data_IF_475435241613
#
_entry.id   IF_475435241613
#
_cell.length_a   1.000
_cell.length_b   1.000
_cell.length_c   1.000
_cell.angle_alpha   90.00
_cell.angle_beta   90.00
_cell.angle_gamma   90.00
#
_symmetry.space_group_name_H-M   'P 1'
#
loop_
_entity.id
_entity.type
_entity.pdbx_description
1 polymer ?
#
# COMPACT_ATOMS: atom_id res chain seq x y z
N UNK A 1 -54.82 -11.83 9.80
CA UNK A 1 -55.96 -12.34 10.13
C UNK A 1 -54.95 -13.42 10.86
N UNK A 2 -55.52 -13.32 12.39
CA UNK A 2 -55.37 -14.44 13.55
C UNK A 2 -55.78 -15.63 13.50
N UNK A 3 -54.98 -16.73 13.50
CA UNK A 3 -55.66 -18.52 13.98
C UNK A 3 -56.63 -17.99 15.23
N UNK A 4 -57.84 -19.06 14.25
CA UNK A 4 -58.73 -19.21 15.82
C UNK A 4 -59.08 -20.38 16.07
N UNK A 5 -58.16 -20.51 17.51
CA UNK A 5 -58.36 -21.67 18.30
C UNK A 5 -59.45 -22.21 19.05
N UNK A 6 -60.35 -23.29 18.56
CA UNK A 6 -61.22 -24.33 20.07
C UNK A 6 -61.18 -24.28 21.07
N UNK A 7 -60.04 -23.84 21.87
CA UNK A 7 -60.09 -23.74 22.98
C UNK A 7 -60.28 -22.25 23.29
N UNK A 8 -59.89 -21.15 22.56
CA UNK A 8 -60.23 -19.88 22.96
C UNK A 8 -62.01 -19.32 22.61
N UNK A 9 -62.56 -19.87 21.33
CA UNK A 9 -63.47 -19.93 20.97
C UNK A 9 -64.85 -20.80 22.34
N UNK A 10 -64.02 -21.75 22.59
CA UNK A 10 -64.73 -22.52 23.52
C UNK A 10 -66.23 -23.16 22.91
N UNK A 11 -66.26 -23.49 21.55
CA UNK A 11 -67.06 -24.46 20.88
C UNK A 11 -66.42 -24.87 19.75
N UNK A 12 -66.56 -26.25 19.01
CA UNK A 12 -66.08 -26.60 18.03
C UNK A 12 -65.68 -25.06 16.68
N UNK A 13 -65.22 -25.28 15.64
CA UNK A 13 -64.52 -24.72 15.01
C UNK A 13 -65.68 -24.90 13.97
N UNK A 14 -66.19 -23.84 13.00
CA UNK A 14 -67.01 -24.05 11.70
C UNK A 14 -65.95 -24.98 10.58
N UNK A 15 -66.51 -25.21 9.54
CA UNK A 15 -65.75 -25.62 8.19
C UNK A 15 -65.04 -24.43 7.91
N UNK A 16 -65.61 -23.12 7.40
CA UNK A 16 -65.42 -21.88 7.18
C UNK A 16 -64.31 -21.39 7.86
N UNK A 17 -64.50 -21.56 9.26
CA UNK A 17 -63.32 -21.11 10.32
C UNK A 17 -62.12 -22.41 10.26
N UNK A 18 -62.45 -23.65 10.15
CA UNK A 18 -61.12 -24.67 9.40
C UNK A 18 -60.54 -24.08 8.49
N UNK A 19 -61.16 -24.30 7.49
CA UNK A 19 -61.06 -23.33 5.82
C UNK A 19 -59.78 -21.45 6.08
N UNK A 20 -60.40 -21.04 7.17
CA UNK A 20 -60.11 -19.74 6.74
C UNK A 20 -58.43 -20.10 8.36
N UNK A 21 -58.45 -20.72 8.92
CA UNK A 21 -57.05 -21.40 9.63
C UNK A 21 -56.18 -21.97 8.35
N UNK A 22 -56.40 -22.92 7.59
CA UNK A 22 -55.82 -23.58 7.07
C UNK A 22 -55.14 -22.68 5.91
N UNK A 23 -56.58 -21.57 5.59
CA UNK A 23 -55.43 -20.62 4.08
C UNK A 23 -54.94 -19.44 4.80
N UNK A 24 -55.00 -19.17 6.33
CA UNK A 24 -53.77 -18.25 6.58
C UNK A 24 -52.61 -18.54 7.03
N UNK A 25 -52.52 -20.47 7.73
CA UNK A 25 -51.18 -20.76 7.26
C UNK A 25 -50.43 -20.96 6.22
N UNK A 26 -51.41 -20.99 5.18
CA UNK A 26 -50.58 -21.69 3.73
C UNK A 26 -50.41 -20.02 3.40
N UNK A 27 -50.67 -18.76 3.53
CA UNK A 27 -50.30 -17.31 2.97
C UNK A 27 -49.25 -17.05 3.83
N UNK A 28 -49.16 -17.64 5.29
CA UNK A 28 -47.99 -17.13 6.05
C UNK A 28 -47.19 -18.16 5.34
N UNK A 29 -46.93 -19.33 5.35
CA UNK A 29 -45.81 -19.89 4.97
C UNK A 29 -45.25 -20.04 3.68
N UNK A 30 -46.22 -19.32 2.56
CA UNK A 30 -45.67 -18.48 1.48
C UNK A 30 -44.86 -17.69 1.34
N UNK A 31 -45.32 -16.37 2.55
CA UNK A 31 -44.44 -15.39 2.46
C UNK A 31 -43.18 -15.86 3.29
N UNK A 32 -43.18 -16.69 4.33
CA UNK A 32 -41.81 -17.23 4.61
C UNK A 32 -40.63 -17.85 3.74
N UNK A 33 -41.19 -18.97 3.02
CA UNK A 33 -41.00 -19.44 1.43
C UNK A 33 -40.16 -18.63 0.61
N UNK A 34 -41.13 -17.61 0.27
CA UNK A 34 -40.81 -16.25 -0.85
C UNK A 34 -39.75 -15.92 0.18
N UNK A 35 -39.32 -15.37 1.33
CA UNK A 35 -38.42 -14.92 1.68
C UNK A 35 -37.40 -15.43 2.57
N UNK A 36 -36.56 -16.19 1.05
CA UNK A 36 -35.40 -16.85 1.23
C UNK A 36 -34.68 -15.70 2.71
N UNK A 37 -34.35 -16.56 3.60
CA UNK A 37 -33.47 -16.34 4.60
C UNK A 37 -32.39 -15.30 4.14
N UNK A 38 -32.03 -14.01 4.30
CA UNK A 38 -30.53 -13.50 3.38
C UNK A 38 -29.76 -14.36 3.65
N UNK A 39 -28.90 -14.92 2.82
CA UNK A 39 -27.67 -15.26 3.34
C UNK A 39 -27.03 -13.95 4.14
N UNK A 40 -26.51 -14.68 5.79
CA UNK A 40 -26.07 -13.42 6.64
C UNK A 40 -24.57 -13.86 5.90
N UNK A 41 -23.97 -13.77 4.80
CA UNK A 41 -22.44 -14.15 4.54
C UNK A 41 -21.81 -12.75 4.86
N UNK A 42 -20.27 -12.87 4.51
CA UNK A 42 -19.26 -11.49 3.99
C UNK A 42 -19.02 -11.25 2.59
N UNK A 43 -19.59 -10.03 2.95
CA UNK A 43 -20.12 -9.92 0.93
C UNK A 43 -18.52 -8.81 1.37
N UNK A 44 -18.08 -8.04 2.26
CA UNK A 44 -17.03 -7.07 2.25
C UNK A 44 -16.29 -6.64 3.47
N UNK A 45 -15.28 -6.75 2.99
CA UNK A 45 -14.20 -6.24 4.19
C UNK A 45 -13.73 -4.58 4.21
N UNK A 46 -14.01 -3.81 4.71
CA UNK A 46 -13.17 -2.53 4.72
C UNK A 46 -12.45 -2.22 5.38
N UNK A 47 -11.55 -1.57 5.45
CA UNK A 47 -10.56 -0.56 6.31
C UNK A 47 -10.84 0.54 5.93
N UNK A 48 -11.52 1.01 7.75
CA UNK A 48 -11.98 2.12 7.95
C UNK A 48 -11.32 2.91 9.21
N UNK A 49 -10.00 3.61 8.89
CA UNK A 49 -9.01 4.22 10.00
C UNK A 49 -8.18 2.95 10.55
N UNK A 50 -8.51 2.90 11.83
CA UNK A 50 -7.57 1.54 12.25
C UNK A 50 -8.35 0.21 12.65
N UNK A 51 -9.58 0.21 12.20
CA UNK A 51 -11.07 -0.63 12.06
C UNK A 51 -10.62 -1.34 10.83
N UNK A 52 -10.78 -2.40 10.95
CA UNK A 52 -11.47 -3.73 9.87
C UNK A 52 -13.02 -3.85 10.20
N UNK A 53 -13.66 -3.33 9.16
CA UNK A 53 -15.24 -3.10 9.23
C UNK A 53 -15.91 -4.66 7.83
N UNK A 54 -16.55 -5.93 8.82
CA UNK A 54 -16.91 -6.47 8.18
C UNK A 54 -18.37 -6.28 7.72
N UNK A 55 -18.58 -6.60 6.15
CA UNK A 55 -20.09 -6.37 6.04
C UNK A 55 -20.28 -7.47 5.38
N UNK A 56 -22.09 -7.53 5.71
CA UNK A 56 -22.60 -8.52 5.19
C UNK A 56 -23.23 -7.84 4.03
N UNK A 57 -24.22 -8.42 2.48
CA UNK A 57 -24.49 -8.25 1.74
C UNK A 57 -25.96 -7.21 1.33
N UNK A 58 -25.99 -6.72 2.67
CA UNK A 58 -27.19 -5.32 2.95
C UNK A 58 -26.66 -4.33 3.02
N UNK A 59 -24.63 -4.46 3.67
CA UNK A 59 -24.32 -3.08 4.12
C UNK A 59 -24.77 -3.28 5.66
N UNK A 60 -25.48 -4.22 6.02
CA UNK A 60 -25.12 -4.91 7.37
C UNK A 60 -23.81 -4.78 8.19
N UNK A 61 -23.41 -4.24 9.24
CA UNK A 61 -21.87 -4.92 9.95
C UNK A 61 -22.50 -5.98 10.46
N UNK A 62 -21.49 -6.85 10.27
CA UNK A 62 -21.20 -8.49 10.86
C UNK A 62 -20.09 -8.20 12.13
N UNK A 63 -19.11 -6.93 12.10
CA UNK A 63 -18.39 -7.27 13.05
C UNK A 63 -17.04 -5.69 12.62
N UNK A 64 -16.55 -5.85 13.79
CA UNK A 64 -15.53 -4.65 13.40
C UNK A 64 -14.12 -5.24 14.16
N UNK A 65 -12.94 -4.92 14.22
CA UNK A 65 -11.80 -5.39 14.60
C UNK A 65 -11.05 -4.43 14.38
N UNK A 66 -10.85 -3.88 15.58
CA UNK A 66 -9.31 -3.07 15.57
C UNK A 66 -8.35 -3.71 15.43
N UNK A 67 -7.60 -2.89 14.40
CA UNK A 67 -5.85 -3.23 13.93
C UNK A 67 -4.89 -3.18 15.06
N UNK A 68 -4.49 -3.56 15.45
CA UNK A 68 -3.51 -3.15 16.67
C UNK A 68 -2.54 -2.10 15.35
N UNK A 69 -1.97 -0.90 16.16
CA UNK A 69 -0.68 -0.03 15.33
C UNK A 69 0.19 -0.24 15.87
N UNK A 70 1.33 -1.43 15.25
CA UNK A 70 2.80 -1.50 15.40
C UNK A 70 3.49 -0.25 15.58
N UNK A 71 4.25 -0.05 17.23
CA UNK A 71 4.68 0.92 17.73
C UNK A 71 6.26 0.65 17.15
N UNK A 72 6.63 1.43 16.17
CA UNK A 72 8.11 1.63 16.34
C UNK A 72 8.89 2.15 16.69
N UNK A 73 10.13 1.93 16.85
CA UNK A 73 11.14 2.44 17.95
C UNK A 73 12.57 2.39 17.16
N UNK A 74 12.91 3.94 16.99
CA UNK A 74 14.00 4.26 16.23
C UNK A 74 15.27 3.87 17.24
N UNK A 75 16.13 3.19 16.81
CA UNK A 75 17.23 2.66 17.36
C UNK A 75 18.71 3.20 17.17
N UNK A 76 18.43 3.62 15.64
CA UNK A 76 19.88 4.54 15.21
C UNK A 76 20.64 3.19 14.54
N UNK A 77 21.98 3.53 14.42
CA UNK A 77 23.10 2.20 14.18
C UNK A 77 22.78 1.06 14.66
N UNK A 78 22.83 0.13 13.73
CA UNK A 78 23.02 -1.87 14.50
C UNK A 78 24.36 -1.17 15.26
N UNK A 79 24.36 -2.02 16.53
CA UNK A 79 25.37 -2.10 17.35
C UNK A 79 25.32 -3.94 17.98
N UNK A 80 26.54 -4.19 18.11
CA UNK A 80 26.73 -5.70 18.69
C UNK A 80 26.43 -5.72 20.14
N UNK A 81 26.04 -6.63 20.40
CA UNK A 81 25.90 -7.01 22.08
C UNK A 81 24.13 -5.70 22.21
N UNK A 82 23.44 -5.41 21.68
CA UNK A 82 22.61 -4.60 22.05
C UNK A 82 21.25 -5.41 21.76
N UNK A 83 20.35 -5.51 23.02
CA UNK A 83 19.14 -6.18 23.11
C UNK A 83 18.20 -5.11 22.17
N UNK A 84 17.75 -5.60 21.04
CA UNK A 84 16.61 -5.21 20.19
C UNK A 84 15.09 -5.57 20.33
N UNK A 85 13.98 -4.68 20.46
CA UNK A 85 13.09 -5.63 20.36
C UNK A 85 11.98 -5.57 18.94
N UNK A 86 10.97 -6.21 19.07
CA UNK A 86 9.83 -6.54 17.70
C UNK A 86 9.73 -4.96 17.72
N UNK A 87 9.48 -4.75 16.09
CA UNK A 87 9.16 -3.09 15.84
C UNK A 87 10.25 -2.03 15.94
N UNK A 88 11.89 -2.82 16.58
CA UNK A 88 13.12 -1.75 16.41
C UNK A 88 13.36 -1.38 14.84
N UNK A 89 13.59 -0.41 15.00
CA UNK A 89 14.65 0.36 13.67
C UNK A 89 16.09 0.42 13.89
N UNK A 90 16.67 -0.63 13.14
CA UNK A 90 17.87 0.10 12.57
C UNK A 90 18.57 0.88 11.49
N UNK A 91 19.64 1.14 11.44
CA UNK A 91 20.36 1.75 10.06
C UNK A 91 21.65 0.37 10.42
N UNK A 92 21.80 -0.29 9.60
CA UNK A 92 22.69 -1.15 9.42
C UNK A 92 23.70 -0.81 7.80
N UNK A 93 25.33 -0.29 7.72
CA UNK A 93 25.29 0.86 6.59
C UNK A 93 24.17 1.71 5.84
N UNK A 94 23.99 1.50 4.78
CA UNK A 94 22.62 2.31 4.14
C UNK A 94 21.79 1.96 4.33
N UNK A 95 21.04 0.80 4.91
CA UNK A 95 19.74 -0.04 4.64
C UNK A 95 19.23 0.15 6.14
N UNK A 96 18.02 0.08 5.94
CA UNK A 96 17.27 0.64 7.10
C UNK A 96 16.33 -1.23 7.63
N UNK A 97 16.23 -1.56 8.46
CA UNK A 97 16.41 -3.17 8.89
C UNK A 97 15.01 -2.46 9.86
N UNK A 98 14.19 -3.84 10.19
CA UNK A 98 12.77 -3.83 11.12
C UNK A 98 12.83 -5.07 11.53
N UNK A 99 13.55 -5.19 13.26
CA UNK A 99 13.18 -6.04 13.87
C UNK A 99 11.72 -7.09 14.11
N UNK A 100 12.16 -8.36 13.23
CA UNK A 100 10.97 -9.26 13.89
C UNK A 100 10.84 -9.62 14.85
N UNK A 101 11.98 -10.18 15.73
CA UNK A 101 11.96 -11.25 16.48
C UNK A 101 13.15 -10.37 17.59
N UNK A 102 12.81 -10.54 18.62
CA UNK A 102 13.56 -9.67 19.97
C UNK A 102 14.53 -10.71 20.01
N UNK A 103 15.59 -10.37 20.20
CA UNK A 103 16.62 -11.01 20.56
C UNK A 103 18.38 -9.91 21.00
N UNK A 104 18.96 -10.26 21.25
CA UNK A 104 20.56 -9.74 22.01
C UNK A 104 21.45 -10.03 20.68
N UNK A 105 21.88 -9.04 19.93
CA UNK A 105 22.36 -8.71 18.58
C UNK A 105 23.67 -9.29 19.13
N UNK A 106 24.51 -10.11 17.85
CA UNK A 106 25.78 -10.52 17.98
C UNK A 106 26.52 -10.29 16.77
N UNK A 107 25.90 -10.52 15.57
CA UNK A 107 26.30 -10.94 13.91
C UNK A 107 25.30 -10.59 13.53
N UNK A 108 25.25 -9.36 12.69
CA UNK A 108 24.12 -9.02 11.82
C UNK A 108 23.93 -9.84 10.74
N UNK A 109 24.96 -10.42 9.94
CA UNK A 109 24.85 -11.48 8.96
C UNK A 109 24.05 -13.13 9.02
N UNK A 110 24.67 -13.36 10.37
CA UNK A 110 23.98 -14.75 11.32
C UNK A 110 22.70 -14.57 11.39
N UNK A 111 22.26 -13.04 11.94
CA UNK A 111 20.63 -12.47 12.24
C UNK A 111 19.55 -12.33 11.09
N UNK A 112 20.46 -12.47 9.89
CA UNK A 112 19.23 -11.73 8.99
C UNK A 112 18.02 -12.20 8.88
N UNK A 113 17.87 -13.46 9.25
CA UNK A 113 16.27 -13.61 9.35
C UNK A 113 15.52 -12.86 10.63
N UNK A 114 16.14 -12.16 11.64
CA UNK A 114 15.04 -11.16 12.13
C UNK A 114 15.04 -10.33 11.95
N UNK A 115 16.09 -9.99 11.05
CA UNK A 115 15.44 -8.16 10.12
C UNK A 115 14.95 -7.97 8.69
N UNK A 116 13.98 -7.59 8.65
CA UNK A 116 13.58 -6.90 7.38
C UNK A 116 14.10 -6.11 7.15
N UNK A 117 14.49 -5.90 5.72
CA UNK A 117 14.94 -4.34 4.91
C UNK A 117 13.69 -3.71 4.90
N UNK A 118 13.53 -2.79 5.60
CA UNK A 118 12.35 -1.88 5.10
C UNK A 118 12.15 -0.93 3.58
N UNK A 119 13.84 -0.41 3.60
CA UNK A 119 14.52 0.61 2.22
C UNK A 119 15.75 0.19 2.30
N UNK A 120 16.35 0.13 1.20
CA UNK A 120 18.00 0.32 0.85
C UNK A 120 17.48 1.51 -0.27
N UNK A 121 18.96 2.11 -0.50
CA UNK A 121 19.32 2.83 -1.57
C UNK A 121 19.29 1.96 -2.92
N UNK A 122 18.38 2.75 -3.84
CA UNK A 122 18.52 2.07 -4.95
C UNK A 122 19.87 1.88 -5.50
N UNK A 123 20.28 0.83 -6.06
CA UNK A 123 21.65 0.04 -6.32
C UNK A 123 21.78 1.13 -7.47
N UNK A 124 22.56 2.42 -7.46
CA UNK A 124 23.16 3.28 -8.71
C UNK A 124 24.40 2.32 -8.81
N UNK A 125 23.84 0.99 -10.09
CA UNK A 125 24.97 0.61 -11.22
C UNK A 125 25.82 1.52 -11.56
N UNK A 126 26.67 2.06 -10.88
CA UNK A 126 27.43 2.45 -12.02
C UNK A 126 27.17 3.82 -13.19
N UNK A 127 25.95 4.41 -13.30
CA UNK A 127 25.25 5.31 -14.86
C UNK A 127 25.84 6.68 -13.43
N UNK A 128 26.55 7.33 -12.89
CA UNK A 128 27.14 8.26 -13.53
C UNK A 128 26.78 8.79 -14.44
N UNK A 129 25.79 9.03 -15.32
CA UNK A 129 26.06 10.56 -16.37
C UNK A 129 27.18 11.01 -15.99
N UNK A 130 28.37 10.59 -16.23
CA UNK A 130 29.74 11.38 -16.26
C UNK A 130 29.27 12.15 -17.41
N UNK A 131 28.39 13.32 -17.01
CA UNK A 131 28.61 14.88 -17.60
C UNK A 131 30.46 15.17 -18.09
N UNK A 132 30.73 14.70 -18.60
CA UNK A 132 32.11 14.83 -18.94
C UNK A 132 32.81 16.56 -18.43
N UNK A 133 33.44 16.80 -17.62
CA UNK A 133 34.26 17.58 -17.36
C UNK A 133 35.44 18.30 -18.33
N UNK A 134 35.57 19.25 -18.77
CA UNK A 134 36.45 19.74 -19.76
C UNK A 134 37.11 21.06 -19.34
N UNK A 135 38.39 21.30 -19.79
CA UNK A 135 39.14 22.04 -19.48
C UNK A 135 39.41 22.69 -21.29
N UNK A 136 39.68 23.85 -21.45
CA UNK A 136 39.98 24.41 -22.61
C UNK A 136 41.07 23.40 -23.89
N UNK A 137 42.52 23.09 -22.42
CA UNK A 137 43.27 22.59 -23.02
C UNK A 137 42.48 20.95 -23.19
N UNK A 138 42.20 20.32 -22.74
CA UNK A 138 41.60 18.98 -22.85
C UNK A 138 39.67 19.02 -23.68
N UNK A 139 39.90 19.92 -24.29
CA UNK A 139 38.50 20.27 -25.35
C UNK A 139 38.90 18.91 -26.74
N UNK A 140 38.14 17.83 -26.42
CA UNK A 140 37.89 16.71 -27.79
C UNK A 140 37.32 17.48 -28.79
N UNK A 141 37.73 16.86 -30.03
CA UNK A 141 37.18 16.51 -31.22
C UNK A 141 35.58 16.88 -31.20
N UNK A 142 34.63 17.47 -31.76
CA UNK A 142 33.14 17.54 -31.51
C UNK A 142 32.95 16.66 -33.27
N UNK A 143 32.91 15.03 -32.95
CA UNK A 143 33.41 14.49 -33.75
C UNK A 143 31.35 13.71 -33.52
N UNK A 144 30.97 13.75 -32.68
CA UNK A 144 29.39 13.20 -32.28
C UNK A 144 28.80 14.29 -31.74
N UNK A 145 27.95 14.35 -33.05
CA UNK A 145 26.71 15.64 -32.96
C UNK A 145 25.93 15.33 -31.66
N UNK A 146 25.57 16.37 -30.62
CA UNK A 146 24.64 16.03 -29.50
C UNK A 146 25.58 15.45 -28.22
N UNK A 147 27.01 15.40 -27.99
CA UNK A 147 27.40 15.23 -27.05
C UNK A 147 27.36 16.04 -26.08
N UNK A 148 27.16 16.13 -24.97
CA UNK A 148 27.64 17.32 -24.05
C UNK A 148 28.39 17.25 -22.75
N UNK A 149 28.72 18.35 -22.34
CA UNK A 149 29.66 18.15 -21.48
C UNK A 149 29.61 19.79 -20.50
N UNK A 150 30.83 20.02 -19.85
CA UNK A 150 30.71 21.03 -18.67
C UNK A 150 32.27 21.68 -19.06
N UNK A 151 32.11 23.11 -19.82
CA UNK A 151 33.48 23.36 -19.96
C UNK A 151 33.95 24.70 -18.26
N UNK A 152 35.28 24.08 -17.78
CA UNK A 152 36.02 25.47 -16.90
C UNK A 152 36.26 26.41 -17.32
N UNK A 153 36.53 27.38 -17.60
CA UNK A 153 36.67 28.54 -17.97
C UNK A 153 36.94 29.76 -17.05
N UNK A 154 38.23 30.10 -16.31
CA UNK A 154 37.81 30.98 -15.57
C UNK A 154 37.54 31.47 -14.32
N UNK A 155 37.34 30.36 -13.50
CA UNK A 155 36.43 29.95 -12.56
C UNK A 155 34.62 29.92 -12.63
N UNK A 156 34.66 29.53 -14.33
CA UNK A 156 33.01 29.66 -14.50
C UNK A 156 33.14 27.78 -15.01
N UNK A 157 31.79 27.73 -14.56
CA UNK A 157 31.33 26.10 -15.15
C UNK A 157 30.48 26.25 -16.29
N UNK A 158 30.61 26.20 -17.52
CA UNK A 158 29.80 26.33 -18.57
C UNK A 158 29.03 25.45 -19.69
N UNK A 159 28.33 24.86 -19.78
CA UNK A 159 27.27 23.54 -20.32
C UNK A 159 27.35 24.28 -21.66
N UNK A 160 28.16 22.97 -22.97
CA UNK A 160 28.74 22.54 -24.05
C UNK A 160 27.94 21.80 -24.30
N UNK A 161 27.76 21.39 -25.72
CA UNK A 161 27.04 21.00 -26.74
C UNK A 161 28.26 20.42 -28.38
N UNK A 162 28.63 19.34 -29.04
CA UNK A 162 29.00 19.26 -30.21
C UNK A 162 27.99 19.50 -31.39
N UNK A 163 28.14 20.40 -32.06
CA UNK A 163 26.71 20.23 -33.13
C UNK A 163 27.37 19.70 -34.51
N UNK A 164 28.80 18.41 -34.15
CA UNK A 164 29.28 17.66 -35.30
C UNK A 164 30.37 18.77 -36.19
N UNK A 165 30.54 19.86 -35.48
CA UNK A 165 31.58 20.49 -36.50
C UNK A 165 32.53 21.13 -35.20
N UNK A 166 31.57 21.54 -34.48
CA UNK A 166 32.30 22.70 -33.27
C UNK A 166 31.50 22.42 -32.42
N UNK A 167 32.40 22.74 -30.60
CA UNK A 167 31.39 23.11 -29.34
C UNK A 167 31.23 24.43 -29.40
N UNK A 168 29.75 24.01 -29.14
CA UNK A 168 28.91 25.49 -28.93
C UNK A 168 28.30 25.34 -27.60
N UNK A 169 27.60 26.96 -26.55
CA UNK A 169 27.72 26.85 -25.23
C UNK A 169 25.90 26.90 -25.51
N UNK A 170 25.42 26.46 -24.60
CA UNK A 170 24.27 26.60 -24.87
C UNK A 170 23.21 28.18 -25.01
N UNK A 171 24.44 28.83 -24.31
CA UNK A 171 23.64 30.69 -23.97
C UNK A 171 23.59 31.21 -25.55
N UNK A 172 24.72 30.85 -26.40
CA UNK A 172 24.69 30.99 -27.87
C UNK A 172 23.24 31.37 -28.90
N UNK A 173 22.13 30.43 -28.22
CA UNK A 173 21.09 30.88 -29.13
C UNK A 173 20.20 31.96 -28.60
N UNK A 174 20.64 33.08 -29.25
CA UNK A 174 18.91 33.79 -29.43
C UNK A 174 17.87 32.69 -29.32
N UNK A 175 16.59 33.51 -28.46
CA UNK A 175 15.47 31.96 -28.70
C UNK A 175 15.01 32.46 -29.76
N UNK A 176 14.73 31.36 -30.73
CA UNK A 176 14.07 30.95 -31.69
C UNK A 176 13.05 30.98 -31.20
N UNK A 177 12.11 31.81 -31.25
CA UNK A 177 10.66 32.13 -30.83
C UNK A 177 10.15 33.55 -30.77
N UNK A 178 9.81 34.11 -31.52
CA UNK A 178 8.97 35.15 -32.26
C UNK A 178 7.86 34.34 -32.92
#
# INVERSE_FOLDING_TARGET
>A
MTIIYRAQKGAPLTMEELDGNFKNLETRLEVLEEHALPEEGISKIILEGDELVIQGPHETTLGRVRLPIPQFHGRGEWQDHQDYNVYDLVRHESVLYLCLKAHQSRHFNQERDDWQVLWQPPQIEALSPKFPLFIASNLPTPEEPGTTGLLIMDEKVLPIYADGKAWRRFSDHQTIGE
#
